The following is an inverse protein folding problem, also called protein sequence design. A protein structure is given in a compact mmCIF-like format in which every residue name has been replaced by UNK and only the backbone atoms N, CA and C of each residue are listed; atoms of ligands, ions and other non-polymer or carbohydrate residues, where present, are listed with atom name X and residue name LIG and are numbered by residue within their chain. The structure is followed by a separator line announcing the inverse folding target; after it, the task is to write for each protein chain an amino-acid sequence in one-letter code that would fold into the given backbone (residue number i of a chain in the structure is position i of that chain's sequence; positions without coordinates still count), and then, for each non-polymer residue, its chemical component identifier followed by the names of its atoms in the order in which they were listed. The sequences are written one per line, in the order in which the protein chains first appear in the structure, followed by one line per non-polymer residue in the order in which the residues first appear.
data_IF_943570896620
#
_entry.id   IF_943570896620
#
_cell.length_a   1.000
_cell.length_b   1.000
_cell.length_c   1.000
_cell.angle_alpha   90.00
_cell.angle_beta   90.00
_cell.angle_gamma   90.00
#
_symmetry.space_group_name_H-M   'P 1'
#
loop_
_entity.id
_entity.type
_entity.pdbx_description
1 polymer ?
#
# COMPACT_ATOMS: atom_id res chain seq x y z
N UNK A 1 6.81 -9.64 -45.77
CA UNK A 1 7.04 -8.04 -45.70
C UNK A 1 5.69 -7.23 -44.12
N UNK A 2 4.33 -7.46 -44.43
CA UNK A 2 4.08 -7.20 -43.67
C UNK A 2 3.95 -7.98 -42.23
N UNK A 3 4.17 -9.54 -41.89
CA UNK A 3 4.27 -9.95 -40.64
C UNK A 3 5.29 -9.94 -39.83
N UNK A 4 6.34 -9.18 -40.44
CA UNK A 4 7.34 -8.81 -39.39
C UNK A 4 7.02 -7.75 -38.82
N UNK A 5 6.32 -6.53 -39.42
CA UNK A 5 5.94 -5.45 -38.81
C UNK A 5 4.94 -5.65 -37.55
N UNK A 6 3.93 -6.35 -37.37
CA UNK A 6 3.11 -7.02 -36.79
C UNK A 6 3.85 -7.88 -35.21
N UNK A 7 5.10 -8.87 -35.73
CA UNK A 7 5.93 -9.16 -34.83
C UNK A 7 6.80 -8.11 -33.99
N UNK A 8 7.40 -7.01 -34.16
CA UNK A 8 7.65 -6.04 -34.12
C UNK A 8 7.23 -5.38 -32.54
N UNK A 9 5.65 -4.84 -33.29
CA UNK A 9 4.72 -4.58 -32.34
C UNK A 9 4.75 -5.33 -31.50
N UNK A 10 4.45 -6.51 -31.17
CA UNK A 10 4.39 -7.24 -30.13
C UNK A 10 5.00 -7.33 -29.46
N UNK A 11 6.46 -7.41 -30.14
CA UNK A 11 7.82 -7.58 -29.25
C UNK A 11 7.44 -6.12 -27.94
N UNK A 12 7.34 -5.10 -28.52
CA UNK A 12 7.29 -3.96 -27.82
C UNK A 12 6.31 -3.70 -26.75
N UNK A 13 5.32 -4.26 -27.48
CA UNK A 13 3.95 -4.26 -26.16
C UNK A 13 4.37 -5.67 -24.60
N UNK A 14 4.94 -6.08 -25.36
CA UNK A 14 5.06 -7.74 -24.58
C UNK A 14 6.82 -6.19 -23.31
N UNK A 15 7.54 -5.93 -23.65
CA UNK A 15 8.35 -5.34 -23.49
C UNK A 15 8.05 -4.05 -22.28
N UNK A 16 6.87 -3.81 -22.58
CA UNK A 16 6.20 -2.02 -22.00
C UNK A 16 5.51 -2.89 -20.56
N UNK A 17 4.67 -4.12 -20.72
CA UNK A 17 4.30 -4.95 -19.46
C UNK A 17 5.29 -5.51 -18.69
N UNK A 18 6.46 -5.80 -19.13
CA UNK A 18 7.46 -5.98 -18.13
C UNK A 18 7.77 -5.31 -17.19
N UNK A 19 7.72 -3.77 -17.67
CA UNK A 19 8.63 -2.70 -16.86
C UNK A 19 7.53 -2.25 -15.79
N UNK A 20 6.48 -2.13 -16.46
CA UNK A 20 4.91 -1.91 -15.34
C UNK A 20 4.78 -2.85 -13.99
N UNK A 21 5.70 -4.47 -14.51
CA UNK A 21 5.29 -4.78 -13.06
C UNK A 21 5.99 -5.05 -11.93
N UNK A 22 7.54 -4.87 -12.04
CA UNK A 22 8.63 -3.91 -11.39
C UNK A 22 8.17 -2.65 -10.34
N UNK A 23 7.05 -1.95 -10.43
CA UNK A 23 6.70 -0.99 -9.68
C UNK A 23 5.47 -0.83 -8.84
N UNK A 24 5.88 -0.35 -8.05
CA UNK A 24 5.22 0.15 -6.49
C UNK A 24 3.87 -1.03 -6.40
N UNK A 25 4.27 -1.40 -5.10
CA UNK A 25 3.03 -2.13 -3.71
C UNK A 25 1.86 -1.18 -3.80
N UNK A 26 0.61 -1.56 -3.83
CA UNK A 26 -0.53 -0.65 -3.50
C UNK A 26 -1.33 -1.38 -2.28
N UNK A 27 -1.82 -0.82 -1.39
CA UNK A 27 -2.78 -1.27 -0.47
C UNK A 27 -4.11 -1.63 -0.98
N UNK A 28 -3.77 -3.53 -0.39
CA UNK A 28 -4.66 -4.23 -0.63
C UNK A 28 -6.26 -3.43 0.13
N UNK A 29 -7.36 -3.42 -0.58
CA UNK A 29 -8.37 -3.42 0.36
C UNK A 29 -9.00 -4.64 0.96
N UNK A 30 -9.50 -4.40 2.02
CA UNK A 30 -10.34 -5.25 3.21
C UNK A 30 -11.57 -5.04 3.24
N UNK A 31 -12.14 -6.32 3.05
CA UNK A 31 -13.53 -6.40 3.67
C UNK A 31 -13.96 -6.14 4.97
N UNK A 32 -12.98 -7.41 5.52
CA UNK A 32 -13.40 -7.51 7.02
C UNK A 32 -12.04 -7.62 7.75
N UNK A 33 -12.04 -6.86 8.35
CA UNK A 33 -10.80 -6.92 9.28
C UNK A 33 -10.94 -8.34 10.15
N UNK A 34 -8.82 -8.78 10.79
CA UNK A 34 -9.34 -9.77 11.39
C UNK A 34 -9.69 -9.57 12.79
N UNK A 35 -9.88 -10.39 13.90
CA UNK A 35 -10.40 -9.91 15.34
C UNK A 35 -9.36 -9.40 16.24
N UNK A 36 -8.38 -9.61 15.34
CA UNK A 36 -6.64 -9.37 16.18
C UNK A 36 -6.19 -8.02 16.03
N UNK A 37 -7.24 -7.36 14.86
CA UNK A 37 -6.95 -6.08 14.05
C UNK A 37 -7.53 -5.48 14.87
N UNK A 38 -8.86 -5.96 14.94
CA UNK A 38 -9.96 -5.07 15.40
C UNK A 38 -9.70 -4.56 17.15
N UNK A 39 -9.41 -5.44 17.88
CA UNK A 39 -8.63 -5.34 19.12
C UNK A 39 -8.23 -4.49 19.45
N UNK A 40 -6.37 -4.72 18.63
CA UNK A 40 -5.46 -3.44 18.66
C UNK A 40 -5.43 -2.52 17.77
N UNK A 41 -6.55 -2.10 17.16
CA UNK A 41 -6.54 -0.88 16.20
C UNK A 41 -6.73 0.62 17.34
N UNK A 42 -5.66 1.10 17.07
CA UNK A 42 -5.78 2.48 17.82
C UNK A 42 -6.07 3.49 16.95
N UNK A 43 -7.07 4.16 17.28
CA UNK A 43 -7.60 5.44 16.71
C UNK A 43 -6.84 6.78 16.65
N UNK A 44 -6.89 7.54 15.94
CA UNK A 44 -6.60 8.97 15.87
C UNK A 44 -6.96 9.33 14.69
N UNK A 45 -8.00 10.40 15.21
CA UNK A 45 -8.78 11.05 13.90
C UNK A 45 -9.65 10.30 13.25
N UNK A 46 -9.38 10.20 11.98
CA UNK A 46 -10.51 9.49 11.56
C UNK A 46 -9.34 8.36 10.98
N UNK A 47 -8.48 7.85 11.29
CA UNK A 47 -7.50 6.72 11.00
C UNK A 47 -7.25 5.90 12.26
N UNK A 48 -7.67 4.65 11.96
CA UNK A 48 -7.59 3.99 12.93
C UNK A 48 -6.03 2.79 12.19
N UNK A 49 -5.36 2.19 13.04
CA UNK A 49 -4.35 1.40 12.67
C UNK A 49 -3.57 0.40 13.67
N UNK A 50 -3.95 -0.89 13.25
CA UNK A 50 -3.13 -2.01 13.74
C UNK A 50 -2.35 -2.79 12.97
N UNK A 51 -1.24 -3.53 13.53
CA UNK A 51 0.30 -4.17 13.25
C UNK A 51 0.22 -5.27 13.88
N UNK A 52 -0.01 -6.39 12.83
CA UNK A 52 -0.47 -7.89 13.37
C UNK A 52 0.57 -8.74 12.33
N UNK A 53 1.26 -9.61 12.42
CA UNK A 53 2.22 -10.50 12.01
C UNK A 53 2.72 -9.81 10.82
N UNK A 54 3.61 -8.80 10.57
CA UNK A 54 3.62 -7.95 9.42
C UNK A 54 2.97 -7.02 8.52
N UNK A 55 1.85 -7.09 9.08
CA UNK A 55 0.72 -6.31 8.26
C UNK A 55 0.17 -5.41 9.02
N UNK A 56 -0.06 -4.17 8.25
CA UNK A 56 -0.25 -2.87 8.67
C UNK A 56 -1.63 -2.90 8.24
N UNK A 57 -2.95 -2.42 9.31
CA UNK A 57 -3.83 -2.51 8.86
C UNK A 57 -4.72 -1.05 9.07
N UNK A 58 -5.23 -0.80 8.24
CA UNK A 58 -5.90 0.64 8.21
C UNK A 58 -7.09 0.74 7.71
N UNK A 59 -7.60 1.31 8.97
CA UNK A 59 -9.38 1.91 8.12
C UNK A 59 -9.53 3.25 8.50
N UNK A 60 -10.06 3.83 7.24
CA UNK A 60 -10.19 5.33 7.01
C UNK A 60 -12.15 5.35 7.06
N UNK A 61 -11.79 6.56 7.45
CA UNK A 61 -13.30 7.00 7.69
C UNK A 61 -13.79 8.05 6.69
N UNK A 62 -12.77 8.58 6.06
CA UNK A 62 -12.95 9.43 5.24
C UNK A 62 -12.09 9.02 4.16
N UNK A 63 -12.19 9.54 2.04
CA UNK A 63 -11.20 9.55 1.49
C UNK A 63 -9.85 10.79 2.06
N UNK A 64 -8.59 10.10 2.02
CA UNK A 64 -7.24 10.21 2.70
C UNK A 64 -6.43 9.70 1.64
N UNK A 65 -5.27 10.42 1.82
CA UNK A 65 -3.82 10.37 1.11
C UNK A 65 -3.13 9.61 1.88
N UNK A 66 -2.83 8.70 2.06
CA UNK A 66 -2.43 6.92 2.74
C UNK A 66 -0.98 6.79 2.02
N UNK A 67 0.06 6.73 3.02
CA UNK A 67 1.46 6.69 2.34
C UNK A 67 2.26 6.04 3.61
N UNK A 68 2.95 4.85 3.39
CA UNK A 68 3.81 4.44 4.09
C UNK A 68 5.45 4.32 3.63
N UNK A 69 5.96 4.91 4.61
CA UNK A 69 7.33 5.53 4.12
C UNK A 69 8.32 4.47 5.29
N UNK A 70 9.67 4.15 4.80
CA UNK A 70 10.80 3.97 5.44
C UNK A 70 10.96 4.81 6.65
N UNK A 71 11.81 4.82 7.67
CA UNK A 71 12.53 5.64 8.59
C UNK A 71 13.19 7.28 7.91
N UNK A 72 14.29 6.07 6.63
CA UNK A 72 14.72 7.21 5.88
C UNK A 72 14.27 8.27 4.92
N UNK A 73 12.65 7.97 4.60
CA UNK A 73 11.82 9.05 3.93
C UNK A 73 11.66 8.13 2.82
N UNK A 74 11.76 6.63 2.33
CA UNK A 74 11.42 6.21 1.39
C UNK A 74 10.08 5.64 0.94
N UNK A 75 9.41 6.14 0.12
CA UNK A 75 7.52 5.20 -0.13
C UNK A 75 7.71 3.94 -0.66
N UNK A 76 6.95 3.45 0.65
CA UNK A 76 6.43 1.97 0.21
C UNK A 76 5.29 1.80 -0.65
N UNK A 77 4.25 2.54 -0.32
CA UNK A 77 3.30 2.63 -0.72
C UNK A 77 2.30 4.08 -0.40
N UNK A 78 2.35 4.31 -1.41
CA UNK A 78 0.88 5.52 -1.35
C UNK A 78 -0.17 6.33 -2.35
N UNK A 79 -0.36 6.60 -2.06
CA UNK A 79 -1.84 6.93 -2.76
C UNK A 79 -3.14 7.28 -2.23
N UNK A 80 -4.23 7.73 -2.87
CA UNK A 80 -5.63 8.69 -2.04
C UNK A 80 -6.49 7.23 -2.37
N UNK A 81 -7.01 6.88 -1.23
CA UNK A 81 -8.07 5.80 -1.12
C UNK A 81 -9.35 6.45 -0.74
N UNK A 82 -10.37 5.91 -0.73
CA UNK A 82 -11.50 5.74 -0.09
C UNK A 82 -12.02 5.57 0.63
N UNK A 83 -13.19 5.62 1.66
CA UNK A 83 -13.21 5.60 3.12
C UNK A 83 -13.35 3.87 3.17
N UNK A 84 -12.58 3.31 3.94
CA UNK A 84 -12.62 1.44 3.99
C UNK A 84 -11.51 1.20 4.79
N UNK A 85 -11.33 -0.18 5.10
CA UNK A 85 -10.36 -0.48 5.58
C UNK A 85 -9.52 -1.44 4.86
N UNK A 86 -7.93 -1.44 4.91
CA UNK A 86 -6.51 -1.76 3.94
C UNK A 86 -5.79 -2.11 4.99
N UNK A 87 -4.86 -3.33 3.62
CA UNK A 87 -3.65 -3.69 4.57
C UNK A 87 -2.62 -3.31 3.64
N UNK A 88 -1.41 -3.97 4.52
CA UNK A 88 -0.07 -4.01 3.63
C UNK A 88 0.74 -4.68 4.42
N UNK A 89 1.60 -5.66 3.38
CA UNK A 89 2.12 -6.47 4.27
C UNK A 89 3.79 -5.77 3.97
N UNK A 90 4.68 -5.56 5.24
CA UNK A 90 5.83 -5.22 5.27
C UNK A 90 6.46 -6.83 5.18
N UNK A 91 7.89 -7.17 4.27
CA UNK A 91 8.65 -8.08 4.47
C UNK A 91 9.57 -7.54 5.56
N UNK A 92 10.00 -6.97 5.69
CA UNK A 92 10.92 -6.60 6.89
C UNK A 92 11.22 -5.62 8.20
N UNK A 93 11.24 -6.79 9.14
CA UNK A 93 11.14 -5.91 10.64
C UNK A 93 11.73 -4.68 10.33
N UNK A 94 11.27 -3.49 11.38
CA UNK A 94 11.95 -2.01 11.51
C UNK A 94 11.32 -1.21 11.92
N UNK A 95 11.25 0.31 11.57
CA UNK A 95 10.82 1.20 12.06
C UNK A 95 9.93 1.95 10.60
N UNK A 96 8.80 1.91 10.29
CA UNK A 96 8.19 3.19 9.26
C UNK A 96 7.00 3.93 9.77
N UNK A 97 6.94 4.92 9.17
CA UNK A 97 6.16 6.19 9.42
C UNK A 97 5.01 5.84 8.37
N UNK A 98 3.56 5.77 8.92
CA UNK A 98 2.42 5.66 8.36
C UNK A 98 2.08 7.38 8.09
N UNK A 99 1.57 7.86 7.02
CA UNK A 99 1.18 8.80 6.92
C UNK A 99 -0.23 8.73 6.24
N UNK A 100 -1.27 9.48 7.08
CA UNK A 100 -2.47 9.31 6.69
C UNK A 100 -3.39 10.75 6.74
N UNK A 101 -3.42 11.77 5.72
CA UNK A 101 -3.60 13.11 5.65
C UNK A 101 -2.87 13.86 6.49
N UNK A 102 -3.21 14.16 7.63
CA UNK A 102 -2.13 15.21 8.65
C UNK A 102 -2.00 14.44 9.60
N UNK A 103 -2.43 13.14 10.01
CA UNK A 103 -1.88 12.02 10.87
C UNK A 103 -0.54 11.33 10.46
N UNK A 104 0.07 11.44 11.32
CA UNK A 104 1.61 10.84 11.34
C UNK A 104 1.79 9.57 12.00
N UNK A 105 2.01 8.69 11.65
CA UNK A 105 2.36 7.37 12.96
C UNK A 105 3.90 6.66 13.18
N UNK A 106 4.42 6.81 13.97
CA UNK A 106 5.37 5.61 13.61
C UNK A 106 4.58 4.12 13.82
N UNK A 107 5.65 3.01 12.64
CA UNK A 107 5.27 2.18 13.62
C UNK A 107 6.61 1.21 13.17
N UNK A 108 6.15 0.51 14.34
CA UNK A 108 7.79 -0.70 15.11
C UNK A 108 7.56 -1.93 14.73
N UNK A 109 7.38 -2.55 13.84
CA UNK A 109 7.64 -4.14 13.16
C UNK A 109 8.69 -5.14 13.36
#
# INVERSE_FOLDING_TARGET
MRLWRLIILALICLAGNAVRAAETRTWEAVERLPAQAVEQMSQQEDVSVAVIDGYVYVTLRQRTNLGLFTILGQPLARGEYQPGSYRFRIARRGIYLLKAGSVIRRLIL
#
